data_IF_346159007223
#
_entry.id   IF_346159007223
#
_cell.length_a   1.000
_cell.length_b   1.000
_cell.length_c   1.000
_cell.angle_alpha   90.00
_cell.angle_beta   90.00
_cell.angle_gamma   90.00
#
_symmetry.space_group_name_H-M   'P 1'
#
loop_
_entity.id
_entity.type
_entity.pdbx_description
1 polymer ?
#
# COMPACT_ATOMS: atom_id res chain seq x y z
N UNK A 1 4.97 -45.95 13.58
CA UNK A 1 4.48 -44.63 14.28
C UNK A 1 4.96 -43.23 14.92
N UNK A 2 6.32 -43.87 14.58
CA UNK A 2 7.27 -42.79 14.96
C UNK A 2 7.28 -41.90 13.91
N UNK A 3 7.71 -41.88 12.37
CA UNK A 3 7.06 -41.04 10.96
C UNK A 3 5.90 -40.43 11.49
N UNK A 4 5.08 -40.82 11.49
CA UNK A 4 4.27 -40.07 11.56
C UNK A 4 3.75 -38.51 12.42
N UNK A 5 4.41 -39.37 13.45
CA UNK A 5 4.34 -37.93 14.75
C UNK A 5 5.43 -37.19 14.42
N UNK A 6 6.50 -37.19 13.77
CA UNK A 6 7.52 -36.01 13.34
C UNK A 6 7.04 -35.34 12.75
N UNK A 7 6.38 -35.66 11.48
CA UNK A 7 5.72 -34.97 10.41
C UNK A 7 4.95 -34.22 11.08
N UNK A 8 4.04 -34.78 11.56
CA UNK A 8 2.67 -33.87 12.60
C UNK A 8 3.44 -32.65 13.17
N UNK A 9 4.90 -33.08 14.05
CA UNK A 9 4.92 -31.83 14.75
C UNK A 9 5.68 -30.59 14.26
N UNK A 10 6.40 -31.44 12.69
CA UNK A 10 6.86 -30.33 11.57
C UNK A 10 5.78 -29.50 11.15
N UNK A 11 5.12 -29.63 11.18
CA UNK A 11 3.86 -29.21 10.35
C UNK A 11 3.11 -28.09 11.35
N UNK A 12 2.86 -28.78 12.72
CA UNK A 12 2.09 -27.70 13.49
C UNK A 12 3.23 -26.77 14.05
N UNK A 13 4.63 -26.78 13.91
CA UNK A 13 5.57 -25.97 14.38
C UNK A 13 5.54 -24.97 12.87
N UNK A 14 5.63 -25.25 11.65
CA UNK A 14 5.52 -24.35 10.66
C UNK A 14 4.37 -23.16 10.69
N UNK A 15 3.46 -23.53 10.76
CA UNK A 15 1.99 -23.48 11.08
C UNK A 15 2.00 -22.02 12.01
N UNK A 16 2.42 -22.24 13.32
CA UNK A 16 2.27 -21.80 14.37
C UNK A 16 3.51 -20.29 13.89
N UNK A 17 4.38 -20.73 13.22
CA UNK A 17 5.47 -20.01 13.15
C UNK A 17 5.10 -18.74 11.85
N UNK A 18 4.76 -19.58 11.07
CA UNK A 18 3.58 -18.36 9.96
C UNK A 18 2.65 -17.67 10.65
N UNK A 19 1.47 -17.81 11.74
CA UNK A 19 0.87 -17.28 12.30
C UNK A 19 1.63 -15.96 13.32
N UNK A 20 2.23 -16.46 14.02
CA UNK A 20 3.55 -15.44 14.63
C UNK A 20 4.14 -15.07 13.74
N UNK A 21 4.59 -14.41 12.65
CA UNK A 21 5.07 -14.00 11.61
C UNK A 21 4.36 -12.80 11.26
N UNK A 22 2.91 -13.20 10.68
CA UNK A 22 1.43 -12.50 10.67
C UNK A 22 1.30 -11.50 11.32
N UNK A 23 0.61 -12.31 12.66
CA UNK A 23 0.76 -11.14 14.09
C UNK A 23 1.88 -10.33 14.36
N UNK A 24 3.45 -10.26 14.16
CA UNK A 24 4.41 -9.57 14.54
C UNK A 24 4.82 -8.38 13.25
N UNK A 25 3.99 -8.60 11.92
CA UNK A 25 3.99 -7.43 11.43
C UNK A 25 2.59 -7.14 11.23
N UNK A 26 2.79 -5.96 11.82
CA UNK A 26 1.89 -4.77 12.94
C UNK A 26 0.68 -4.30 11.12
N UNK A 27 -0.49 -4.15 12.31
CA UNK A 27 -2.06 -3.79 11.29
C UNK A 27 -1.77 -2.42 10.84
N UNK A 28 -0.66 -1.96 10.67
CA UNK A 28 -0.60 -0.62 9.47
C UNK A 28 -0.77 -0.93 8.04
N UNK A 29 -1.09 -2.01 7.65
CA UNK A 29 -1.57 -2.01 6.15
C UNK A 29 -0.19 -2.90 5.49
N UNK A 30 -0.46 -3.77 4.92
CA UNK A 30 0.83 -4.78 4.43
C UNK A 30 1.22 -3.89 3.17
N UNK A 31 2.65 -3.49 3.56
CA UNK A 31 2.98 -2.22 2.29
C UNK A 31 3.99 -2.78 1.80
N UNK A 32 3.98 -3.32 0.55
CA UNK A 32 4.95 -3.81 -0.48
C UNK A 32 6.10 -2.97 0.22
N UNK A 33 7.23 -3.78 0.37
CA UNK A 33 8.79 -3.10 0.16
C UNK A 33 8.85 -2.30 -1.68
N UNK A 34 9.38 -1.07 -1.12
CA UNK A 34 9.90 -0.30 -2.61
C UNK A 34 10.84 -1.50 -3.53
N UNK A 35 10.51 -1.75 -4.97
CA UNK A 35 11.17 -2.40 -5.52
C UNK A 35 12.42 -1.57 -6.12
N UNK A 36 13.25 -1.91 -6.73
CA UNK A 36 14.16 -1.43 -7.28
C UNK A 36 13.90 -0.23 -7.85
N UNK A 37 13.37 -0.44 -8.76
CA UNK A 37 12.94 1.15 -9.66
C UNK A 37 12.38 2.34 -8.58
N UNK A 38 11.72 2.04 -7.74
CA UNK A 38 11.46 3.03 -6.03
C UNK A 38 12.57 3.51 -5.53
N UNK A 39 13.55 2.44 -5.38
CA UNK A 39 14.69 3.15 -5.07
C UNK A 39 15.33 3.90 -5.09
N UNK A 40 15.74 3.48 -6.67
CA UNK A 40 16.26 4.26 -7.69
C UNK A 40 15.78 5.81 -7.66
N UNK A 41 14.45 5.94 -7.76
CA UNK A 41 13.66 6.53 -8.08
C UNK A 41 13.97 7.60 -7.01
N UNK A 42 13.50 7.27 -5.66
CA UNK A 42 13.88 7.54 -4.49
C UNK A 42 14.94 8.36 -3.77
N UNK A 43 16.20 7.76 -4.34
CA UNK A 43 17.34 8.26 -4.51
C UNK A 43 17.94 9.27 -4.99
N UNK A 44 17.64 9.07 -6.61
CA UNK A 44 17.53 10.35 -7.79
C UNK A 44 16.67 11.30 -7.06
N UNK A 45 15.16 10.91 -7.03
CA UNK A 45 14.85 12.35 -5.81
C UNK A 45 15.10 13.74 -5.10
N UNK A 46 16.36 12.78 -4.13
CA UNK A 46 17.27 13.02 -3.19
C UNK A 46 18.37 13.81 -3.80
N UNK A 47 19.17 13.20 -4.93
CA UNK A 47 20.26 13.90 -5.58
C UNK A 47 19.53 15.41 -6.23
N UNK A 48 18.20 15.26 -6.62
CA UNK A 48 17.62 16.24 -7.82
C UNK A 48 17.27 17.31 -6.77
N UNK A 49 17.13 17.23 -5.38
CA UNK A 49 16.49 18.17 -4.17
C UNK A 49 17.90 18.70 -3.82
N UNK A 50 18.70 17.87 -3.89
CA UNK A 50 19.81 18.71 -2.97
C UNK A 50 20.67 20.05 -3.61
N UNK A 51 21.48 19.01 -5.18
CA UNK A 51 21.13 19.74 -6.95
C UNK A 51 20.60 20.75 -6.66
N UNK A 52 18.86 21.16 -6.67
CA UNK A 52 18.25 22.14 -6.85
C UNK A 52 18.52 23.09 -5.64
N UNK A 53 18.52 22.86 -4.19
CA UNK A 53 18.97 23.60 -3.07
C UNK A 53 20.44 24.10 -3.30
N UNK A 54 21.41 23.77 -4.12
CA UNK A 54 22.72 24.30 -4.16
C UNK A 54 22.80 25.20 -5.42
N UNK A 55 21.89 25.07 -7.05
CA UNK A 55 21.91 25.64 -7.57
C UNK A 55 20.90 26.75 -7.15
N UNK A 56 19.76 26.85 -6.72
CA UNK A 56 19.31 28.01 -5.70
C UNK A 56 19.91 28.95 -5.30
N UNK A 57 21.15 28.46 -4.50
CA UNK A 57 22.26 29.73 -3.74
C UNK A 57 23.13 29.65 -4.38
N UNK A 58 23.66 28.95 -5.37
CA UNK A 58 24.61 29.37 -6.32
C UNK A 58 23.97 30.13 -7.29
N UNK A 59 22.59 30.60 -7.80
CA UNK A 59 22.02 31.72 -8.92
C UNK A 59 21.59 32.79 -7.91
N UNK A 60 22.14 32.91 -6.28
CA UNK A 60 21.61 33.99 -5.77
C UNK A 60 19.76 34.13 -6.05
N UNK A 61 19.74 32.81 -6.03
CA UNK A 61 17.58 33.08 -5.92
C UNK A 61 16.69 33.59 -5.29
N UNK A 62 16.06 34.54 -4.84
CA UNK A 62 14.86 34.30 -3.77
C UNK A 62 15.34 33.72 -2.41
N UNK A 63 15.59 34.59 -1.38
CA UNK A 63 15.51 33.72 0.01
C UNK A 63 14.55 32.84 -0.16
N UNK A 64 13.27 33.27 -0.15
CA UNK A 64 11.89 32.31 0.22
C UNK A 64 12.42 31.22 -0.85
N UNK A 65 12.87 31.26 -2.27
CA UNK A 65 13.13 29.91 -2.95
C UNK A 65 14.12 28.85 -1.99
N UNK A 66 15.39 29.61 -1.97
CA UNK A 66 16.43 29.11 -1.43
C UNK A 66 15.70 28.04 -0.08
N UNK A 67 15.09 29.05 0.69
CA UNK A 67 14.47 28.32 1.92
C UNK A 67 13.47 27.17 1.59
N UNK A 68 12.40 27.29 0.50
CA UNK A 68 11.95 26.50 -0.13
C UNK A 68 12.86 25.19 -0.42
N UNK A 69 13.74 25.15 -1.31
CA UNK A 69 14.60 24.33 -2.12
C UNK A 69 15.39 23.33 -1.09
N UNK A 70 15.69 23.92 0.63
CA UNK A 70 16.38 23.65 1.74
C UNK A 70 15.31 22.77 2.35
N UNK A 71 13.99 22.85 2.34
CA UNK A 71 13.61 22.31 3.43
C UNK A 71 13.15 20.82 2.44
N UNK A 72 13.17 21.31 1.12
CA UNK A 72 12.61 20.04 0.11
C UNK A 72 13.46 19.13 0.27
N UNK A 73 15.02 19.77 0.18
CA UNK A 73 16.14 18.29 0.54
C UNK A 73 16.01 17.86 1.86
N UNK A 74 15.77 18.38 2.77
CA UNK A 74 15.15 17.62 3.97
C UNK A 74 14.73 16.54 3.84
N UNK A 75 12.91 16.63 3.38
CA UNK A 75 11.97 15.95 3.02
C UNK A 75 12.28 14.64 2.60
N UNK A 76 12.85 15.28 1.12
CA UNK A 76 13.67 14.25 0.38
C UNK A 76 14.65 13.04 0.71
N UNK A 77 15.37 13.74 1.82
CA UNK A 77 16.46 12.39 2.13
C UNK A 77 15.67 11.50 3.55
N UNK A 78 14.57 12.54 3.71
CA UNK A 78 13.88 11.02 4.82
C UNK A 78 13.06 10.20 3.58
N UNK A 79 12.73 10.49 3.03
CA UNK A 79 11.46 9.83 1.81
C UNK A 79 13.06 8.91 1.37
N UNK A 80 14.11 9.01 0.79
CA UNK A 80 15.01 8.23 0.13
C UNK A 80 15.55 7.31 1.38
N UNK A 81 15.92 7.83 2.38
CA UNK A 81 16.20 7.04 3.60
C UNK A 81 15.32 5.85 3.84
N UNK A 82 13.63 6.07 4.01
CA UNK A 82 12.59 5.35 4.43
C UNK A 82 12.62 4.31 3.10
N UNK A 83 12.92 4.83 2.01
CA UNK A 83 12.64 3.30 0.85
C UNK A 83 13.57 2.84 0.57
N UNK A 84 15.46 2.88 1.65
CA UNK A 84 16.52 2.35 1.58
C UNK A 84 17.49 2.32 0.26
N UNK A 85 18.51 2.15 0.07
CA UNK A 85 19.30 2.59 -0.64
C UNK A 85 19.37 1.13 -2.29
N UNK A 86 19.11 2.01 -3.55
CA UNK A 86 19.01 0.89 -4.67
C UNK A 86 20.13 0.48 -4.48
N UNK A 87 20.22 -0.56 -5.37
CA UNK A 87 21.30 -1.92 -5.64
C UNK A 87 22.43 -1.03 -7.02
N UNK A 88 21.82 -0.35 -7.74
CA UNK A 88 22.32 0.49 -8.76
C UNK A 88 22.42 2.11 -8.72
N UNK A 89 23.02 2.84 -8.33
CA UNK A 89 23.41 3.93 -8.57
C UNK A 89 22.75 4.89 -10.08
N UNK A 90 21.40 6.11 -10.15
CA UNK A 90 21.44 6.39 -11.17
C UNK A 90 22.36 7.53 -11.47
N UNK A 91 22.80 7.68 -12.75
CA UNK A 91 23.87 9.04 -13.03
C UNK A 91 23.39 10.33 -12.78
N UNK A 92 23.81 10.91 -11.31
CA UNK A 92 23.43 11.62 -10.69
C UNK A 92 24.22 12.95 -10.20
N UNK A 93 25.44 13.18 -10.61
CA UNK A 93 26.86 13.76 -9.88
C UNK A 93 26.22 15.71 -10.15
N UNK A 94 25.98 15.83 -11.48
CA UNK A 94 25.67 16.69 -12.15
C UNK A 94 23.99 17.26 -11.99
N UNK A 95 23.50 18.62 -12.61
CA UNK A 95 22.39 18.90 -12.99
C UNK A 95 22.41 18.35 -14.23
N UNK A 96 23.19 18.35 -15.45
CA UNK A 96 23.05 17.61 -16.61
C UNK A 96 22.95 16.26 -16.41
N UNK A 97 23.43 15.55 -15.60
CA UNK A 97 23.21 14.37 -15.02
C UNK A 97 21.68 13.77 -14.97
N UNK A 98 21.00 14.66 -13.79
CA UNK A 98 20.25 14.64 -13.36
C UNK A 98 19.35 14.86 -14.19
N UNK A 99 19.39 15.69 -15.00
CA UNK A 99 17.99 16.19 -16.27
C UNK A 99 18.40 15.13 -17.77
N UNK A 100 18.99 13.80 -17.56
CA UNK A 100 19.32 13.18 -18.45
C UNK A 100 18.16 12.41 -18.80
N UNK A 101 17.61 12.14 -20.26
CA UNK A 101 16.28 11.56 -20.42
C UNK A 101 16.38 10.15 -19.93
N UNK A 102 17.28 9.36 -19.69
CA UNK A 102 17.02 8.01 -18.63
C UNK A 102 16.55 8.27 -17.53
N UNK A 103 16.79 9.25 -16.65
CA UNK A 103 16.19 9.90 -15.67
C UNK A 103 14.91 10.05 -15.14
N UNK A 104 14.49 10.43 -16.66
CA UNK A 104 13.19 11.26 -16.57
C UNK A 104 12.08 9.79 -16.92
N UNK A 105 12.59 8.65 -17.68
CA UNK A 105 12.35 7.44 -17.97
C UNK A 105 11.78 6.52 -16.61
N UNK A 106 13.33 6.76 -16.16
CA UNK A 106 13.50 5.95 -14.42
C UNK A 106 11.99 6.68 -13.67
N UNK A 107 12.00 7.87 -13.49
CA UNK A 107 10.90 8.33 -12.64
C UNK A 107 9.56 8.39 -13.50
N UNK A 108 9.65 8.59 -14.59
CA UNK A 108 8.00 7.46 -15.14
C UNK A 108 7.37 6.22 -14.94
N UNK A 109 8.58 4.93 -15.16
CA UNK A 109 8.61 3.99 -14.72
C UNK A 109 8.00 3.54 -13.33
N UNK A 110 8.79 4.74 -12.56
CA UNK A 110 8.37 4.52 -10.79
C UNK A 110 7.13 4.88 -10.66
N UNK A 111 6.63 5.82 -11.67
CA UNK A 111 5.14 6.66 -11.30
C UNK A 111 4.04 5.59 -11.24
N UNK A 112 4.53 4.59 -13.18
CA UNK A 112 3.68 3.68 -13.13
C UNK A 112 3.63 2.34 -12.10
N UNK A 113 4.73 1.74 -12.51
CA UNK A 113 5.01 1.05 -11.32
C UNK A 113 4.46 0.89 -9.76
N UNK A 114 4.23 2.39 -9.10
CA UNK A 114 3.06 2.95 -7.85
C UNK A 114 2.01 2.90 -8.40
N UNK A 115 1.62 3.13 -9.30
CA UNK A 115 0.21 3.36 -9.66
C UNK A 115 -0.50 1.71 -10.17
N UNK A 116 0.86 0.18 -9.82
CA UNK A 116 -0.01 -0.98 -10.39
C UNK A 116 0.13 -1.81 -9.47
N UNK A 117 0.53 -0.72 -8.03
CA UNK A 117 0.68 -1.95 -6.54
C UNK A 117 -0.64 -2.05 -6.05
N UNK A 118 -0.83 -3.74 -5.95
CA UNK A 118 -1.77 -4.12 -5.51
C UNK A 118 -2.66 -3.12 -3.92
N UNK A 119 -3.57 -2.93 -4.84
CA UNK A 119 -4.62 -2.02 -3.68
C UNK A 119 -4.38 -2.82 -2.53
N UNK A 120 -4.91 -2.13 -0.96
CA UNK A 120 -4.86 -3.56 0.03
C UNK A 120 -6.21 -4.27 0.35
N UNK A 121 -6.96 -4.28 -0.52
CA UNK A 121 -7.92 -4.89 -0.84
C UNK A 121 -7.92 -6.10 -1.81
N UNK A 122 -7.16 -6.04 -2.44
CA UNK A 122 -6.44 -7.17 -3.45
C UNK A 122 -5.39 -7.80 -2.60
N UNK A 123 -4.83 -7.30 -1.36
CA UNK A 123 -3.93 -7.84 -0.44
C UNK A 123 -4.81 -8.71 0.43
N UNK A 124 -5.89 -8.15 0.78
CA UNK A 124 -6.19 -8.37 1.72
C UNK A 124 -7.38 -10.24 1.06
N UNK A 125 -8.11 -10.12 0.04
CA UNK A 125 -8.38 -10.89 -0.51
C UNK A 125 -7.36 -12.22 -0.63
N UNK A 126 -6.43 -11.85 -1.63
CA UNK A 126 -5.04 -12.72 -1.45
C UNK A 126 -5.10 -13.69 -0.27
N UNK A 127 -4.61 -12.90 1.12
CA UNK A 127 -4.56 -13.60 2.19
C UNK A 127 -5.57 -14.39 2.70
N UNK A 128 -7.13 -14.05 2.07
CA UNK A 128 -8.27 -15.01 2.88
C UNK A 128 -7.84 -16.10 1.48
N UNK A 129 -8.12 -15.88 0.62
CA UNK A 129 -7.49 -17.01 -0.51
C UNK A 129 -6.31 -17.71 0.09
N UNK A 130 -5.19 -17.46 0.66
CA UNK A 130 -4.18 -18.25 0.69
C UNK A 130 -4.81 -18.84 2.49
N UNK A 131 -5.32 -18.80 3.31
CA UNK A 131 -6.18 -18.74 4.29
C UNK A 131 -6.96 -19.90 4.19
N UNK A 132 -8.06 -19.97 2.84
CA UNK A 132 -8.76 -20.84 2.55
C UNK A 132 -8.16 -22.02 2.07
N UNK A 133 -6.66 -21.67 1.23
CA UNK A 133 -5.83 -22.71 0.62
C UNK A 133 -5.46 -23.57 1.82
N UNK A 134 -4.81 -23.19 2.82
CA UNK A 134 -4.08 -23.78 3.60
C UNK A 134 -4.99 -24.76 4.45
N UNK A 135 -6.57 -23.80 5.08
CA UNK A 135 -7.44 -24.63 5.75
C UNK A 135 -8.19 -25.91 5.30
N UNK A 136 -7.75 -25.80 3.61
CA UNK A 136 -8.44 -26.69 3.02
C UNK A 136 -7.31 -27.99 2.74
N UNK A 137 -5.76 -27.58 2.83
CA UNK A 137 -5.09 -28.65 2.49
C UNK A 137 -4.12 -29.42 4.35
N UNK A 138 -4.57 -28.93 4.98
CA UNK A 138 -3.98 -29.14 6.18
C UNK A 138 -5.63 -29.55 7.42
N UNK A 139 -6.51 -29.02 7.26
CA UNK A 139 -7.43 -28.57 8.46
C UNK A 139 -8.35 -29.55 8.88
N UNK A 140 -8.54 -30.96 8.14
CA UNK A 140 -9.11 -31.75 8.09
C UNK A 140 -11.13 -31.29 8.24
N UNK A 141 -11.56 -32.14 8.88
CA UNK A 141 -13.47 -31.93 9.04
C UNK A 141 -13.06 -30.26 9.76
N UNK A 142 -12.36 -29.80 10.96
CA UNK A 142 -12.18 -28.38 11.14
C UNK A 142 -12.10 -27.22 10.04
N UNK A 143 -10.65 -27.66 9.30
CA UNK A 143 -10.49 -27.14 8.09
C UNK A 143 -11.76 -26.95 7.21
N UNK A 144 -12.78 -27.44 6.46
CA UNK A 144 -14.08 -27.66 5.84
C UNK A 144 -15.07 -26.12 6.61
N UNK A 145 -15.36 -26.40 7.64
CA UNK A 145 -15.78 -25.30 8.69
C UNK A 145 -15.10 -24.15 8.18
N UNK A 146 -13.61 -23.82 8.86
CA UNK A 146 -12.76 -22.60 8.22
C UNK A 146 -13.40 -22.31 7.25
N UNK A 147 -12.56 -23.06 6.44
CA UNK A 147 -12.86 -22.92 4.50
C UNK A 147 -14.13 -21.84 4.24
N UNK A 148 -15.36 -22.79 5.12
CA UNK A 148 -16.56 -22.17 4.74
C UNK A 148 -16.85 -20.94 4.86
N UNK A 149 -16.32 -20.53 6.51
CA UNK A 149 -16.24 -19.52 6.85
C UNK A 149 -15.75 -18.32 6.63
N UNK A 150 -14.24 -18.97 5.83
CA UNK A 150 -13.72 -17.39 5.20
C UNK A 150 -13.82 -17.12 3.65
N UNK A 151 -14.84 -18.35 2.71
CA UNK A 151 -15.76 -18.24 1.70
C UNK A 151 -16.87 -16.85 2.02
N UNK A 152 -17.42 -17.46 2.96
CA UNK A 152 -18.09 -16.78 3.21
C UNK A 152 -18.31 -14.83 3.67
N UNK A 153 -17.29 -14.86 4.69
CA UNK A 153 -16.45 -13.98 4.76
C UNK A 153 -15.78 -12.64 3.36
N UNK A 154 -15.24 -13.54 2.93
CA UNK A 154 -14.99 -12.64 1.52
C UNK A 154 -16.39 -12.32 1.03
N UNK A 155 -17.15 -13.28 0.71
CA UNK A 155 -18.56 -12.81 -0.21
C UNK A 155 -18.59 -11.47 0.59
N UNK A 156 -19.19 -11.22 1.77
CA UNK A 156 -19.70 -10.84 2.69
C UNK A 156 -18.80 -9.37 2.41
N UNK A 157 -17.46 -9.48 2.90
CA UNK A 157 -16.61 -7.89 2.10
C UNK A 157 -16.66 -7.64 0.95
N UNK A 158 -16.59 -8.85 -0.34
CA UNK A 158 -17.11 -8.34 -1.58
C UNK A 158 -18.38 -7.29 -1.85
N UNK A 159 -19.57 -7.59 -1.11
CA UNK A 159 -20.53 -7.27 -1.06
C UNK A 159 -20.59 -5.63 -0.36
N UNK A 160 -19.91 -5.78 0.51
CA UNK A 160 -19.82 -4.33 1.21
C UNK A 160 -18.98 -3.07 0.31
N UNK A 161 -18.25 -3.63 -0.15
CA UNK A 161 -17.33 -2.82 -1.44
C UNK A 161 -18.07 -2.52 -2.44
N UNK A 162 -18.97 -3.43 -2.88
CA UNK A 162 -19.94 -2.76 -4.05
C UNK A 162 -21.07 -1.83 -3.71
N UNK A 163 -21.30 -2.26 -2.29
CA UNK A 163 -22.11 -1.20 -1.45
C UNK A 163 -21.83 0.14 -1.54
N UNK A 164 -20.93 0.21 -0.93
CA UNK A 164 -20.12 1.55 -0.88
C UNK A 164 -19.23 1.96 -2.57
N UNK A 165 -18.62 1.24 -3.32
CA UNK A 165 -18.41 2.08 -4.19
C UNK A 165 -20.16 2.55 -4.97
N UNK A 166 -21.10 1.70 -5.02
CA UNK A 166 -22.43 2.46 -5.19
C UNK A 166 -22.91 3.33 -4.77
N UNK A 167 -22.37 3.76 -3.56
CA UNK A 167 -23.01 4.84 -2.71
C UNK A 167 -22.08 5.81 -3.53
N UNK A 168 -20.59 5.72 -3.54
CA UNK A 168 -20.44 6.67 -4.03
C UNK A 168 -20.61 7.26 -4.76
N UNK A 169 -20.80 6.21 -6.16
CA UNK A 169 -21.24 6.63 -7.52
C UNK A 169 -22.57 7.73 -7.52
N UNK A 170 -23.52 7.36 -6.41
CA UNK A 170 -24.38 7.70 -6.58
C UNK A 170 -24.73 9.07 -6.16
N UNK A 171 -23.94 9.16 -4.71
CA UNK A 171 -23.31 10.45 -4.35
C UNK A 171 -22.78 12.04 -5.36
N UNK A 172 -21.87 11.09 -6.00
CA UNK A 172 -21.44 12.42 -7.07
C UNK A 172 -22.48 12.59 -8.31
N UNK A 173 -23.16 11.23 -8.93
CA UNK A 173 -24.07 12.07 -9.61
C UNK A 173 -25.60 13.00 -8.59
N UNK A 174 -25.37 12.31 -7.65
CA UNK A 174 -26.98 13.00 -7.35
C UNK A 174 -27.07 14.23 -6.01
N UNK A 175 -26.08 15.27 -6.62
CA UNK A 175 -25.50 16.07 -5.30
C UNK A 175 -26.29 16.56 -4.59
N UNK A 176 -27.63 17.17 -5.40
CA UNK A 176 -28.74 17.38 -4.77
C UNK A 176 -29.90 16.44 -3.51
N UNK A 177 -29.05 15.31 -3.89
CA UNK A 177 -29.85 14.17 -3.25
C UNK A 177 -28.90 13.62 -1.70
N UNK A 178 -27.61 14.12 -1.86
CA UNK A 178 -26.81 13.97 -0.98
C UNK A 178 -27.18 14.07 0.47
N UNK A 179 -27.88 15.21 0.50
CA UNK A 179 -28.34 15.46 2.26
C UNK A 179 -29.47 14.38 2.68
N UNK A 180 -30.40 14.36 1.60
CA UNK A 180 -31.76 12.95 2.13
C UNK A 180 -30.32 11.71 2.81
N UNK A 181 -29.90 11.37 1.67
CA UNK A 181 -29.10 10.15 1.78
C UNK A 181 -28.09 9.85 2.93
N UNK A 182 -27.79 11.09 3.20
CA UNK A 182 -26.96 11.19 4.53
C UNK A 182 -27.50 10.68 5.92
N UNK A 183 -28.90 11.35 5.51
CA UNK A 183 -29.82 11.64 6.87
C UNK A 183 -30.81 10.42 6.92
N UNK A 184 -30.46 9.30 5.78
CA UNK A 184 -31.29 7.85 5.87
C UNK A 184 -30.59 7.11 6.65
N UNK A 185 -29.05 7.32 6.69
CA UNK A 185 -27.85 6.46 6.96
C UNK A 185 -27.72 7.03 8.59
N UNK A 186 -28.23 8.29 9.10
CA UNK A 186 -27.63 8.71 10.48
C UNK A 186 -27.88 7.84 11.37
N UNK A 187 -28.91 7.15 11.21
CA UNK A 187 -28.69 5.21 12.19
C UNK A 187 -27.94 4.84 12.32
N UNK A 188 -27.05 4.66 11.08
CA UNK A 188 -26.25 3.52 11.40
C UNK A 188 -25.27 3.65 12.67
N UNK A 189 -24.82 2.13 13.21
CA UNK A 189 -23.74 2.15 14.17
C UNK A 189 -22.67 2.64 14.15
N UNK A 190 -21.97 3.37 15.30
CA UNK A 190 -20.59 3.65 15.20
C UNK A 190 -19.59 3.14 14.24
N UNK A 191 -19.90 1.77 15.10
CA UNK A 191 -18.94 0.44 14.66
C UNK A 191 -18.83 0.49 12.80
N UNK A 192 -20.43 0.09 12.22
CA UNK A 192 -20.95 0.24 10.81
C UNK A 192 -20.01 1.41 10.37
N UNK A 193 -20.00 3.00 10.76
CA UNK A 193 -19.41 4.04 10.23
C UNK A 193 -17.42 3.85 10.13
N UNK A 194 -17.42 3.45 11.39
CA UNK A 194 -15.91 3.22 11.15
C UNK A 194 -15.66 2.27 10.28
N UNK A 195 -16.40 0.99 9.66
CA UNK A 195 -15.67 0.12 8.97
C UNK A 195 -15.74 0.68 7.50
N UNK A 196 -17.00 1.55 7.21
CA UNK A 196 -17.54 2.13 6.12
C UNK A 196 -16.22 3.21 5.97
N UNK A 197 -15.69 3.99 6.57
CA UNK A 197 -14.94 4.63 7.05
C UNK A 197 -13.17 4.18 6.14
N UNK A 198 -13.28 3.79 7.24
CA UNK A 198 -11.85 2.46 6.65
C UNK A 198 -12.02 1.86 5.25
N UNK A 199 -12.99 1.40 4.41
CA UNK A 199 -13.14 0.89 3.70
C UNK A 199 -13.08 1.65 2.89
N UNK A 200 -13.23 2.88 2.36
CA UNK A 200 -12.93 4.17 1.77
C UNK A 200 -11.53 4.31 1.63
N UNK A 201 -11.33 4.94 2.95
CA UNK A 201 -9.52 4.91 2.84
C UNK A 201 -8.53 4.43 2.32
N UNK A 202 -9.03 2.75 2.32
CA UNK A 202 -7.93 1.43 2.10
C UNK A 202 -8.37 1.43 0.49
N UNK A 203 -9.39 1.40 -0.24
CA UNK A 203 -10.20 2.04 -1.70
C UNK A 203 -9.39 3.11 -2.55
N UNK A 204 -9.14 4.08 -1.39
CA UNK A 204 -8.94 5.48 -2.45
C UNK A 204 -7.62 5.83 -2.72
N UNK A 205 -7.04 5.12 -3.66
CA UNK A 205 -5.97 5.37 -4.75
C UNK A 205 -6.35 5.04 -5.96
N UNK A 206 -8.19 5.10 -5.90
CA UNK A 206 -8.20 5.18 -7.69
C UNK A 206 -8.31 6.88 -7.84
N UNK A 207 -7.63 7.03 -8.79
CA UNK A 207 -8.09 8.82 -9.73
C UNK A 207 -8.82 7.64 -11.01
N UNK A 208 -9.88 8.20 -11.01
CA UNK A 208 -10.94 8.09 -12.04
C UNK A 208 -11.25 9.87 -12.41
#
# INVERSE_FOLDING_TARGET
MRKYKRLATSTMAAFTFALVCIALAGCDTLRFAPNETQKQNAWLHNRTAIVTAETARAENASEKLRSLTQLGEVQSRAFASYCGLPKEFPQAETAEDILAESNWQLAGTAVNDAAQRPEAWEVADSALELGIGICALLGGVWGTKAVRFLRETKTKSQALKEIIAGNELFKRQNQTQTAAFKQAHSKQSSQTRQIVTQTKTLGHYLPI
#
